data_IF_152095744144
#
_entry.id   IF_152095744144
#
_cell.length_a   1.000
_cell.length_b   1.000
_cell.length_c   1.000
_cell.angle_alpha   90.00
_cell.angle_beta   90.00
_cell.angle_gamma   90.00
#
_symmetry.space_group_name_H-M   'P 1'
#
loop_
_entity.id
_entity.type
_entity.pdbx_description
1 polymer ?
#
# COMPACT_ATOMS: atom_id res chain seq x y z
N UNK A 1 58.48 54.26 20.71
CA UNK A 1 57.73 54.50 21.51
C UNK A 1 56.53 54.71 20.66
N UNK A 2 55.06 53.93 20.89
CA UNK A 2 54.22 54.06 19.88
C UNK A 2 53.20 54.06 21.09
N UNK A 3 52.02 54.63 21.03
CA UNK A 3 51.35 54.85 21.96
C UNK A 3 49.82 54.14 21.59
N UNK A 4 49.52 53.28 22.34
CA UNK A 4 47.76 52.75 22.56
C UNK A 4 46.90 53.48 22.64
N UNK A 5 45.74 53.88 21.79
CA UNK A 5 44.77 54.72 21.96
C UNK A 5 43.90 54.03 21.87
N UNK A 6 43.41 53.46 23.40
CA UNK A 6 42.15 52.56 23.58
C UNK A 6 41.18 53.47 22.95
N UNK A 7 40.09 52.74 22.16
CA UNK A 7 38.70 53.36 21.96
C UNK A 7 37.89 52.71 22.49
N UNK A 8 37.12 52.64 23.43
CA UNK A 8 36.06 52.26 24.02
C UNK A 8 34.20 52.22 22.49
N UNK A 9 34.60 51.25 22.11
CA UNK A 9 33.30 50.80 21.22
C UNK A 9 31.97 50.55 22.06
N UNK A 10 31.05 51.32 22.68
CA UNK A 10 29.37 50.98 23.41
C UNK A 10 29.09 50.51 22.07
N UNK A 11 28.85 49.30 22.27
CA UNK A 11 27.85 48.44 21.27
C UNK A 11 26.22 48.65 22.15
N UNK A 12 25.32 49.75 21.92
CA UNK A 12 23.84 49.39 21.68
C UNK A 12 22.98 48.29 21.36
N UNK A 13 23.06 47.42 21.98
CA UNK A 13 22.58 46.06 21.19
C UNK A 13 20.67 46.47 21.52
N UNK A 14 20.36 47.19 20.46
CA UNK A 14 18.68 47.48 20.75
C UNK A 14 18.13 45.83 20.33
N UNK A 15 16.99 45.34 21.57
CA UNK A 15 16.61 44.34 21.74
C UNK A 15 15.06 44.93 21.28
N UNK A 16 15.15 44.68 19.63
CA UNK A 16 13.51 44.84 18.54
C UNK A 16 12.46 43.57 18.80
N UNK A 17 12.00 44.05 19.82
CA UNK A 17 11.14 42.75 20.18
C UNK A 17 10.28 43.17 19.36
N UNK A 18 10.16 41.97 17.88
CA UNK A 18 9.45 41.66 17.17
C UNK A 18 8.11 40.61 17.94
N UNK A 19 6.84 41.98 17.65
CA UNK A 19 5.80 41.31 18.33
C UNK A 19 5.21 39.67 16.58
N UNK A 20 5.36 38.68 16.90
CA UNK A 20 5.18 37.86 16.81
C UNK A 20 3.52 37.64 16.82
N UNK A 21 2.68 38.17 16.03
CA UNK A 21 1.31 37.62 15.48
C UNK A 21 1.26 36.47 15.58
N UNK A 22 0.62 35.83 16.65
CA UNK A 22 0.50 34.13 16.79
C UNK A 22 -1.10 34.16 15.68
N UNK A 23 -0.34 33.81 14.72
CA UNK A 23 -2.36 33.38 13.36
C UNK A 23 -2.54 31.77 14.02
N UNK A 24 -3.69 32.67 14.81
CA UNK A 24 -4.30 31.64 15.38
C UNK A 24 -5.39 30.89 14.49
N UNK A 25 -4.91 29.85 13.97
CA UNK A 25 -5.33 28.82 12.94
C UNK A 25 -6.91 28.88 12.89
N UNK A 26 -7.54 29.10 11.99
CA UNK A 26 -9.31 29.21 12.08
C UNK A 26 -9.47 27.55 12.72
N UNK A 27 -10.60 27.11 13.54
CA UNK A 27 -10.91 25.97 13.25
C UNK A 27 -11.11 24.95 12.64
N UNK A 28 -10.60 23.75 12.55
CA UNK A 28 -10.77 23.07 11.37
C UNK A 28 -11.93 22.30 11.64
N UNK A 29 -13.08 22.37 10.83
CA UNK A 29 -14.32 21.74 10.37
C UNK A 29 -14.34 20.78 9.78
N UNK A 30 -14.75 19.58 10.40
CA UNK A 30 -14.34 18.21 10.66
C UNK A 30 -15.50 17.78 8.98
N UNK A 31 -16.19 18.59 8.77
CA UNK A 31 -16.92 18.67 7.53
C UNK A 31 -16.66 18.85 6.39
N UNK A 32 -15.53 19.42 6.19
CA UNK A 32 -15.00 20.22 5.39
C UNK A 32 -14.04 19.23 4.63
N UNK A 33 -13.37 17.74 5.23
CA UNK A 33 -12.62 16.87 4.86
C UNK A 33 -13.50 15.96 3.84
N UNK A 34 -13.22 15.47 2.80
CA UNK A 34 -13.54 14.63 1.80
C UNK A 34 -12.36 13.48 1.85
N UNK A 35 -11.42 13.41 2.55
CA UNK A 35 -10.55 12.11 2.55
C UNK A 35 -10.92 11.76 3.63
N UNK A 36 -10.48 10.20 4.26
CA UNK A 36 -10.63 9.75 5.27
C UNK A 36 -8.94 9.87 6.43
N UNK A 37 -8.47 9.97 5.47
CA UNK A 37 -6.79 10.25 5.94
C UNK A 37 -6.72 11.40 6.79
N UNK A 38 -7.60 12.69 5.74
CA UNK A 38 -7.18 14.10 6.70
C UNK A 38 -8.41 14.31 7.66
N UNK A 39 -9.37 13.69 7.40
CA UNK A 39 -10.45 13.54 8.46
C UNK A 39 -9.75 12.90 9.67
N UNK A 40 -9.56 12.12 10.13
CA UNK A 40 -8.77 11.02 11.42
C UNK A 40 -7.57 11.88 11.72
N UNK A 41 -6.39 12.42 10.83
CA UNK A 41 -5.75 13.35 11.33
C UNK A 41 -5.55 15.14 11.93
N UNK A 42 -7.14 15.36 11.80
CA UNK A 42 -7.52 16.24 12.26
C UNK A 42 -8.43 16.27 13.33
N UNK A 43 -8.41 15.19 13.93
CA UNK A 43 -8.85 14.54 15.30
C UNK A 43 -10.11 14.39 15.23
N UNK A 44 -10.51 14.08 13.97
CA UNK A 44 -12.22 13.55 13.83
C UNK A 44 -12.40 12.28 13.72
N UNK A 45 -13.79 12.13 13.35
CA UNK A 45 -14.42 10.79 12.84
C UNK A 45 -14.88 10.53 11.67
N UNK A 46 -13.98 9.24 10.68
CA UNK A 46 -15.06 8.71 9.71
C UNK A 46 -15.97 8.42 9.71
N UNK A 47 -16.94 8.19 8.98
CA UNK A 47 -18.20 7.28 8.93
C UNK A 47 -18.59 7.12 7.95
N UNK A 48 -19.42 6.45 7.08
CA UNK A 48 -20.13 6.40 6.33
C UNK A 48 -19.90 7.29 4.93
N UNK A 49 -18.78 7.35 5.09
CA UNK A 49 -17.76 7.96 3.61
C UNK A 49 -17.86 9.67 3.65
N UNK A 50 -18.54 9.70 5.01
CA UNK A 50 -18.27 11.25 5.85
C UNK A 50 -17.15 11.42 6.89
N UNK A 51 -16.81 12.76 7.03
CA UNK A 51 -16.01 12.91 8.25
C UNK A 51 -16.64 14.05 9.09
N UNK A 52 -17.10 13.62 10.37
CA UNK A 52 -17.74 14.08 11.39
C UNK A 52 -17.24 13.69 12.34
N UNK A 53 -17.61 14.84 14.04
CA UNK A 53 -16.90 15.72 15.04
C UNK A 53 -16.16 14.38 15.38
N UNK A 54 -17.51 13.23 15.72
CA UNK A 54 -17.29 12.04 17.10
C UNK A 54 -17.68 10.97 16.46
N UNK A 55 -17.47 10.02 16.85
CA UNK A 55 -18.34 8.89 16.92
C UNK A 55 -19.73 8.64 17.91
N UNK A 56 -19.45 9.50 18.73
CA UNK A 56 -20.86 9.62 19.54
C UNK A 56 -21.87 10.17 19.09
N UNK A 57 -22.21 10.88 17.68
CA UNK A 57 -23.06 11.55 16.89
C UNK A 57 -23.78 10.52 16.19
N UNK A 58 -23.15 9.13 16.18
CA UNK A 58 -23.82 8.11 15.31
C UNK A 58 -23.57 7.00 15.91
N UNK A 59 -24.91 5.98 16.24
CA UNK A 59 -24.87 4.70 16.68
C UNK A 59 -25.09 3.71 15.63
N UNK A 60 -25.41 3.74 14.46
CA UNK A 60 -25.87 2.74 13.54
C UNK A 60 -25.11 2.46 12.25
N UNK A 61 -24.12 3.42 12.50
CA UNK A 61 -23.16 2.68 11.34
C UNK A 61 -21.55 2.85 11.72
N UNK A 62 -20.68 1.99 11.47
CA UNK A 62 -19.35 1.70 11.81
C UNK A 62 -18.68 3.21 11.91
N UNK A 63 -17.60 3.45 12.66
CA UNK A 63 -16.63 4.37 13.03
C UNK A 63 -15.30 4.21 13.29
N UNK A 64 -14.64 5.37 12.52
CA UNK A 64 -13.21 5.11 12.87
C UNK A 64 -12.39 6.59 13.57
N UNK A 65 -11.90 6.09 14.69
CA UNK A 65 -11.18 7.58 15.28
C UNK A 65 -9.68 6.65 15.98
N UNK A 66 -9.19 8.02 16.31
CA UNK A 66 -7.79 7.16 17.12
C UNK A 66 -7.95 7.01 18.34
N UNK A 67 -9.20 6.76 18.65
CA UNK A 67 -9.23 6.95 20.54
C UNK A 67 -9.54 5.79 20.96
N UNK A 68 -10.42 4.74 20.37
CA UNK A 68 -10.05 3.07 20.56
C UNK A 68 -9.25 2.39 19.51
N UNK A 69 -8.46 3.34 19.14
CA UNK A 69 -7.33 2.13 18.17
C UNK A 69 -5.69 3.21 18.11
N UNK A 70 -5.31 3.86 19.50
CA UNK A 70 -4.12 4.27 19.65
C UNK A 70 -2.91 4.02 19.46
N UNK A 71 -2.81 3.23 18.82
CA UNK A 71 -1.85 2.21 17.68
C UNK A 71 -2.01 2.07 16.52
N UNK A 72 -3.04 2.61 16.22
CA UNK A 72 -3.14 2.68 14.45
C UNK A 72 -2.83 4.09 14.39
N UNK A 73 -2.25 4.22 12.25
CA UNK A 73 -2.51 5.40 12.18
C UNK A 73 -3.41 5.76 11.46
N UNK A 74 -3.55 6.78 11.03
CA UNK A 74 -4.96 7.31 10.24
C UNK A 74 -5.05 6.55 9.05
N UNK A 75 -4.04 6.22 8.41
CA UNK A 75 -3.71 5.80 6.43
C UNK A 75 -4.46 3.73 6.97
N UNK A 76 -4.23 3.38 8.09
CA UNK A 76 -4.36 2.18 9.07
C UNK A 76 -6.02 2.16 9.30
N UNK A 77 -6.12 2.96 10.08
CA UNK A 77 -8.25 3.27 10.24
C UNK A 77 -8.77 3.79 8.69
N UNK A 78 -8.58 4.10 7.84
CA UNK A 78 -9.10 4.17 6.57
C UNK A 78 -8.97 2.83 5.75
N UNK A 79 -7.78 1.99 5.78
CA UNK A 79 -7.49 1.15 4.82
C UNK A 79 -8.33 0.10 5.32
N UNK A 80 -8.59 -0.42 6.87
CA UNK A 80 -9.68 -1.25 8.04
C UNK A 80 -11.40 -0.17 7.23
N UNK A 81 -11.53 0.73 7.30
CA UNK A 81 -12.62 1.60 6.90
C UNK A 81 -13.43 1.11 5.25
N UNK A 82 -12.48 0.81 4.71
CA UNK A 82 -12.56 0.76 3.00
C UNK A 82 -12.64 -0.62 2.94
N UNK A 83 -12.23 -1.28 3.38
CA UNK A 83 -11.99 -3.17 3.78
C UNK A 83 -13.57 -3.58 4.18
N UNK A 84 -14.13 -2.84 5.29
CA UNK A 84 -15.23 -3.18 6.09
C UNK A 84 -16.29 -2.59 5.24
N UNK A 85 -16.23 -1.26 4.16
CA UNK A 85 -17.07 -1.27 3.45
C UNK A 85 -17.68 -2.80 1.86
N UNK A 86 -16.28 -3.03 1.21
CA UNK A 86 -16.14 -4.23 0.56
C UNK A 86 -16.42 -5.11 1.08
N UNK A 87 -16.47 -5.40 2.46
CA UNK A 87 -17.27 -6.88 3.14
C UNK A 87 -18.86 -6.12 3.25
N UNK A 88 -19.58 -5.43 3.42
CA UNK A 88 -20.53 -4.86 3.75
C UNK A 88 -21.54 -4.87 2.15
N UNK A 89 -20.35 -4.23 0.94
CA UNK A 89 -20.67 -4.58 -0.04
C UNK A 89 -20.96 -6.44 -0.43
N UNK A 90 -19.41 -7.20 -0.84
CA UNK A 90 -20.03 -8.88 -0.75
C UNK A 90 -20.85 -9.24 -0.09
N UNK A 91 -21.45 -8.79 1.07
CA UNK A 91 -22.17 -9.25 1.90
C UNK A 91 -23.84 -9.00 1.58
N UNK A 92 -23.91 -7.92 1.36
CA UNK A 92 -25.02 -7.40 0.72
C UNK A 92 -25.65 -7.72 -0.77
N UNK A 93 -24.57 -8.23 -2.00
CA UNK A 93 -24.75 -9.10 -2.49
C UNK A 93 -25.41 -10.57 -2.95
N UNK A 94 -25.01 -10.92 -1.02
CA UNK A 94 -25.56 -12.71 -1.34
C UNK A 94 -27.05 -13.03 -1.11
N UNK A 95 -27.79 -13.70 -1.84
CA UNK A 95 -29.25 -13.87 -2.18
C UNK A 95 -29.23 -15.30 -1.49
N UNK A 96 -29.82 -15.13 -0.29
CA UNK A 96 -30.17 -16.47 0.33
C UNK A 96 -29.72 -16.57 1.81
N UNK A 97 -29.58 -17.45 2.80
CA UNK A 97 -29.15 -17.71 4.10
C UNK A 97 -27.72 -18.44 3.71
N UNK A 98 -27.57 -19.46 2.80
CA UNK A 98 -26.39 -20.46 2.10
C UNK A 98 -25.32 -19.91 1.85
N UNK A 99 -25.88 -18.84 0.68
CA UNK A 99 -24.79 -18.08 -0.21
C UNK A 99 -24.39 -17.38 0.99
N UNK A 100 -24.61 -16.14 1.85
CA UNK A 100 -24.66 -15.49 2.39
C UNK A 100 -23.67 -15.69 3.88
N UNK A 101 -24.27 -17.18 4.74
CA UNK A 101 -23.29 -17.63 5.71
C UNK A 101 -21.82 -18.31 5.24
N UNK A 102 -21.84 -18.40 3.61
CA UNK A 102 -20.35 -18.98 3.16
C UNK A 102 -19.71 -18.10 2.29
N UNK A 103 -20.29 -16.57 2.66
CA UNK A 103 -19.21 -15.61 2.00
C UNK A 103 -18.41 -15.42 3.07
N UNK A 104 -17.18 -15.31 3.16
CA UNK A 104 -15.91 -14.61 4.11
C UNK A 104 -15.68 -13.73 3.66
N UNK A 105 -15.48 -12.25 4.89
CA UNK A 105 -15.26 -11.50 4.94
C UNK A 105 -13.58 -11.04 4.71
N UNK A 106 -13.26 -10.01 4.63
CA UNK A 106 -11.92 -9.48 4.70
C UNK A 106 -10.87 -9.98 6.22
N UNK A 107 -11.68 -10.31 7.11
CA UNK A 107 -11.44 -10.73 8.46
C UNK A 107 -11.57 -11.89 8.61
N UNK A 108 -11.63 -12.71 7.41
CA UNK A 108 -12.35 -14.26 7.65
C UNK A 108 -13.46 -14.75 8.60
N UNK A 109 -13.82 -13.80 9.01
CA UNK A 109 -15.28 -14.51 9.54
C UNK A 109 -16.46 -14.40 8.12
N UNK A 110 -17.21 -15.32 8.62
CA UNK A 110 -18.59 -15.25 7.61
C UNK A 110 -19.64 -13.98 7.40
N UNK A 111 -20.32 -13.77 6.22
CA UNK A 111 -21.56 -12.86 6.48
C UNK A 111 -22.48 -13.48 7.65
N UNK A 112 -23.10 -12.56 7.78
CA UNK A 112 -24.53 -12.95 8.76
C UNK A 112 -25.88 -12.71 7.84
N UNK A 113 -26.26 -14.17 8.21
CA UNK A 113 -27.76 -13.39 7.60
C UNK A 113 -28.79 -13.18 8.40
N UNK A 114 -29.44 -12.62 8.65
CA UNK A 114 -31.12 -11.48 9.36
C UNK A 114 -32.37 -12.23 8.86
N UNK A 115 -33.26 -11.85 9.99
CA UNK A 115 -34.85 -12.02 9.56
C UNK A 115 -35.24 -11.14 9.72
N UNK A 116 -35.87 -9.99 9.26
CA UNK A 116 -36.63 -9.11 9.58
C UNK A 116 -38.18 -9.92 10.10
N UNK A 117 -38.45 -9.27 11.38
CA UNK A 117 -39.41 -10.52 12.10
C UNK A 117 -40.83 -9.81 11.44
N UNK A 118 -40.96 -8.61 11.11
CA UNK A 118 -41.94 -8.11 10.48
C UNK A 118 -42.19 -8.44 8.92
N UNK A 119 -41.48 -8.58 8.08
CA UNK A 119 -41.32 -8.83 6.83
C UNK A 119 -41.21 -10.35 6.35
N UNK A 120 -40.91 -11.22 7.10
CA UNK A 120 -40.24 -12.21 7.46
C UNK A 120 -39.27 -12.50 5.82
N UNK A 121 -39.27 -11.54 5.67
CA UNK A 121 -37.94 -11.57 4.73
C UNK A 121 -36.50 -11.50 5.27
N UNK A 122 -35.10 -12.46 4.68
CA UNK A 122 -34.15 -12.02 5.11
C UNK A 122 -33.40 -11.78 3.96
N UNK A 123 -32.21 -10.95 4.46
CA UNK A 123 -31.29 -10.30 4.26
C UNK A 123 -29.38 -10.81 4.94
N UNK A 124 -28.74 -10.34 4.09
CA UNK A 124 -27.07 -10.74 4.30
C UNK A 124 -26.46 -9.24 4.89
N UNK A 125 -25.87 -9.13 6.11
CA UNK A 125 -25.11 -8.34 6.29
C UNK A 125 -23.73 -8.62 6.87
N UNK A 126 -23.15 -7.72 7.44
CA UNK A 126 -21.16 -7.95 8.22
C UNK A 126 -21.25 -8.59 9.32
N UNK A 127 -22.30 -8.71 10.27
CA UNK A 127 -22.50 -9.24 11.27
C UNK A 127 -22.59 -9.23 13.19
N UNK A 128 -23.13 -8.07 13.04
CA UNK A 128 -23.59 -7.24 14.31
C UNK A 128 -24.85 -7.26 14.53
N UNK A 129 -25.48 -7.09 15.65
CA UNK A 129 -26.78 -7.07 15.60
C UNK A 129 -27.14 -5.73 15.75
N UNK A 130 -28.17 -5.47 15.06
CA UNK A 130 -28.30 -3.46 14.78
C UNK A 130 -29.00 -3.26 16.18
N UNK A 131 -28.99 -1.56 16.22
CA UNK A 131 -29.75 -1.24 17.17
C UNK A 131 -31.45 -1.04 17.58
N UNK A 132 -31.72 -2.44 16.83
CA UNK A 132 -33.23 -2.37 17.25
C UNK A 132 -33.53 -4.01 17.42
N UNK A 133 -32.21 -4.47 17.78
CA UNK A 133 -32.13 -5.85 18.04
C UNK A 133 -32.10 -6.87 17.46
N UNK A 134 -31.95 -6.54 15.89
CA UNK A 134 -31.99 -7.69 15.11
C UNK A 134 -30.65 -8.02 14.78
N UNK A 135 -30.70 -9.54 15.16
CA UNK A 135 -29.57 -10.46 15.33
C UNK A 135 -28.96 -11.27 14.32
N UNK A 136 -27.77 -11.31 14.12
CA UNK A 136 -27.68 -13.00 12.72
C UNK A 136 -28.34 -13.97 13.10
N UNK A 137 -28.89 -14.89 12.91
CA UNK A 137 -29.49 -15.97 12.95
C UNK A 137 -28.45 -17.00 12.90
N UNK A 138 -28.33 -18.33 13.71
CA UNK A 138 -27.26 -19.18 14.18
C UNK A 138 -26.99 -20.21 12.85
N UNK A 139 -27.81 -20.30 12.75
CA UNK A 139 -27.92 -21.59 11.06
C UNK A 139 -28.75 -21.53 10.29
N UNK A 140 -28.79 -21.53 9.01
CA UNK A 140 -30.09 -21.39 8.53
C UNK A 140 -31.06 -22.50 8.16
N UNK A 141 -30.83 -23.33 9.05
CA UNK A 141 -31.59 -24.83 9.25
C UNK A 141 -32.96 -24.04 10.14
N UNK A 142 -33.24 -23.11 10.65
CA UNK A 142 -34.27 -22.60 11.44
C UNK A 142 -35.18 -21.85 10.24
N UNK A 143 -34.64 -21.57 9.00
CA UNK A 143 -35.90 -20.91 8.00
C UNK A 143 -36.77 -21.49 7.66
N UNK A 144 -37.44 -22.71 8.06
CA UNK A 144 -38.37 -23.49 7.75
C UNK A 144 -39.26 -23.66 6.79
N UNK A 145 -38.49 -24.01 5.42
CA UNK A 145 -38.52 -24.56 4.18
C UNK A 145 -39.11 -23.88 3.34
N UNK A 146 -38.62 -23.40 2.09
CA UNK A 146 -39.39 -23.30 0.84
C UNK A 146 -38.77 -21.93 -0.39
N UNK A 147 -37.46 -21.74 -0.17
CA UNK A 147 -37.37 -21.09 -1.21
C UNK A 147 -36.53 -21.71 -2.27
N UNK A 148 -36.98 -22.33 -3.29
CA UNK A 148 -35.96 -23.36 -4.29
C UNK A 148 -35.56 -21.79 -5.21
N UNK A 149 -34.67 -21.52 -4.67
CA UNK A 149 -33.35 -20.69 -5.53
C UNK A 149 -32.89 -21.06 -6.73
N UNK A 150 -32.92 -20.52 -7.68
CA UNK A 150 -32.60 -20.45 -9.25
C UNK A 150 -31.25 -19.98 -9.24
N UNK A 151 -30.41 -20.57 -9.27
CA UNK A 151 -28.87 -19.96 -9.02
C UNK A 151 -28.77 -18.72 -9.85
N UNK A 152 -28.65 -17.33 -9.15
CA UNK A 152 -27.98 -16.54 -10.19
C UNK A 152 -26.36 -16.73 -10.16
N UNK A 153 -26.13 -16.51 -10.68
CA UNK A 153 -24.27 -16.62 -10.40
C UNK A 153 -23.62 -15.31 -9.95
N UNK A 154 -23.52 -15.71 -8.84
CA UNK A 154 -22.75 -14.92 -7.90
C UNK A 154 -21.20 -14.87 -8.39
N UNK A 155 -20.63 -13.51 -8.61
CA UNK A 155 -19.62 -13.34 -8.84
C UNK A 155 -18.41 -14.16 -7.66
N UNK A 156 -17.85 -14.99 -8.40
CA UNK A 156 -17.23 -15.98 -7.52
C UNK A 156 -16.25 -15.15 -6.48
N UNK A 157 -16.12 -15.72 -5.33
CA UNK A 157 -15.07 -15.11 -4.33
C UNK A 157 -13.93 -14.88 -4.99
N UNK A 158 -13.62 -12.93 -4.99
CA UNK A 158 -11.87 -12.87 -5.65
C UNK A 158 -11.30 -13.70 -4.62
N UNK A 159 -10.47 -14.53 -4.69
CA UNK A 159 -9.84 -15.72 -3.81
C UNK A 159 -8.31 -14.97 -3.66
N UNK A 160 -8.40 -14.53 -2.14
CA UNK A 160 -7.31 -13.34 -1.89
C UNK A 160 -6.40 -13.89 -1.63
N UNK A 161 -6.19 -15.05 -1.57
CA UNK A 161 -4.55 -15.74 -1.67
C UNK A 161 -3.59 -15.48 -2.76
N UNK A 162 -2.71 -14.30 -2.33
CA UNK A 162 -1.83 -13.80 -2.96
C UNK A 162 -0.73 -15.16 -3.89
N UNK A 163 -0.78 -16.25 -2.26
CA UNK A 163 0.46 -17.16 -3.17
C UNK A 163 -0.21 -17.71 -3.99
N UNK A 164 -1.12 -18.29 -4.46
CA UNK A 164 -1.74 -18.60 -5.61
C UNK A 164 -1.76 -18.28 -6.78
N UNK A 165 -1.21 -17.16 -7.08
CA UNK A 165 -1.31 -16.54 -8.23
C UNK A 165 0.27 -16.40 -8.63
N UNK A 166 0.33 -16.65 -9.69
CA UNK A 166 1.89 -17.67 -10.02
C UNK A 166 2.29 -16.93 -11.31
N UNK A 167 1.30 -15.76 -12.04
CA UNK A 167 1.80 -14.69 -12.68
C UNK A 167 1.90 -13.60 -12.79
N UNK A 168 2.42 -11.98 -12.87
CA UNK A 168 2.17 -10.87 -12.71
C UNK A 168 0.82 -10.46 -12.75
N UNK A 169 0.42 -10.82 -13.97
CA UNK A 169 -1.24 -10.13 -14.54
C UNK A 169 -1.94 -11.20 -13.46
N UNK A 170 -1.85 -12.15 -12.87
CA UNK A 170 -2.91 -12.65 -12.04
C UNK A 170 -3.04 -11.65 -10.30
N UNK A 171 -1.73 -11.99 -10.25
CA UNK A 171 -1.39 -11.25 -8.93
C UNK A 171 -1.79 -9.89 -9.17
N UNK A 172 -1.32 -9.06 -10.05
CA UNK A 172 -2.03 -7.39 -9.90
C UNK A 172 -3.60 -7.18 -11.12
N UNK A 173 -4.42 -8.63 -10.41
CA UNK A 173 -5.56 -8.37 -11.16
C UNK A 173 -6.42 -7.36 -10.49
N UNK A 174 -7.10 -6.72 -10.98
CA UNK A 174 -8.50 -6.07 -10.42
C UNK A 174 -7.95 -5.04 -9.11
N UNK A 175 -8.41 -4.99 -7.98
CA UNK A 175 -8.08 -4.10 -7.04
C UNK A 175 -7.72 -4.81 -5.70
N UNK A 176 -6.46 -5.95 -6.42
CA UNK A 176 -5.55 -6.60 -5.48
C UNK A 176 -4.64 -5.76 -4.76
N UNK A 177 -5.11 -6.08 -3.63
CA UNK A 177 -4.25 -5.45 -2.36
C UNK A 177 -2.60 -6.23 -2.58
N UNK A 178 -2.41 -7.21 -3.11
CA UNK A 178 -1.08 -8.34 -3.47
C UNK A 178 -0.05 -7.53 -4.01
N UNK A 179 0.97 -7.78 -3.39
CA UNK A 179 2.39 -7.89 -4.15
C UNK A 179 3.06 -8.38 -4.99
N UNK A 180 3.45 -8.18 -6.27
CA UNK A 180 4.50 -8.57 -7.15
C UNK A 180 5.86 -8.39 -6.54
N UNK A 181 6.73 -9.45 -6.43
CA UNK A 181 8.06 -9.16 -6.28
C UNK A 181 8.92 -10.69 -6.24
N UNK A 182 10.26 -10.35 -6.91
CA UNK A 182 10.82 -11.58 -7.27
C UNK A 182 10.43 -12.51 -8.15
N UNK A 183 9.16 -12.08 -9.22
CA UNK A 183 8.51 -13.52 -9.95
C UNK A 183 7.55 -14.38 -9.20
N UNK A 184 7.36 -14.06 -7.80
CA UNK A 184 6.05 -14.81 -7.04
C UNK A 184 5.14 -13.11 -6.82
N UNK A 185 3.87 -13.47 -6.45
CA UNK A 185 3.07 -12.92 -5.63
C UNK A 185 2.90 -13.17 -4.38
N UNK A 186 2.70 -12.01 -3.41
CA UNK A 186 2.80 -11.67 -2.20
C UNK A 186 1.99 -10.84 -1.81
N UNK A 187 1.68 -11.36 0.21
CA UNK A 187 0.49 -10.17 0.70
C UNK A 187 0.85 -8.74 0.79
N UNK A 188 2.17 -8.97 1.07
CA UNK A 188 2.66 -7.71 1.17
C UNK A 188 3.97 -7.48 0.11
N UNK A 189 4.73 -6.16 0.16
CA UNK A 189 6.17 -5.63 0.23
C UNK A 189 6.89 -5.52 1.39
N UNK A 190 6.01 -5.16 2.02
CA UNK A 190 6.71 -6.04 3.81
C UNK A 190 7.59 -7.18 3.81
N UNK A 191 6.94 -8.37 3.30
CA UNK A 191 7.52 -9.64 3.13
C UNK A 191 8.91 -9.59 2.56
N UNK A 192 9.36 -8.49 1.91
CA UNK A 192 10.96 -8.93 1.16
C UNK A 192 11.28 -7.32 1.38
N UNK A 193 12.64 -7.52 1.74
CA UNK A 193 13.59 -6.40 1.98
C UNK A 193 14.50 -6.03 0.74
N UNK A 194 15.08 -6.92 0.09
CA UNK A 194 16.45 -7.44 -1.21
C UNK A 194 15.98 -7.56 -2.49
N UNK A 195 15.07 -7.40 -2.98
CA UNK A 195 14.17 -7.13 -4.40
C UNK A 195 12.98 -6.08 -4.57
N UNK A 196 13.21 -5.47 -5.55
CA UNK A 196 12.00 -4.58 -6.21
C UNK A 196 10.84 -5.23 -5.85
N UNK A 197 9.67 -4.67 -5.72
CA UNK A 197 8.12 -4.72 -4.65
C UNK A 197 7.26 -3.94 -5.87
N UNK A 198 6.43 -4.23 -6.31
CA UNK A 198 5.28 -3.91 -7.20
C UNK A 198 3.90 -3.89 -6.39
N UNK A 199 3.15 -2.64 -5.64
CA UNK A 199 2.06 -2.82 -5.56
C UNK A 199 1.30 -1.37 -6.45
N UNK A 200 -0.14 -1.37 -6.29
CA UNK A 200 -0.68 -0.72 -7.00
C UNK A 200 -0.80 0.64 -6.34
N UNK A 201 -0.83 0.64 -5.28
CA UNK A 201 0.10 1.91 -4.18
C UNK A 201 1.20 2.18 -4.50
N UNK A 202 2.29 1.58 -5.32
CA UNK A 202 3.78 2.07 -5.24
C UNK A 202 3.99 3.09 -6.69
N UNK A 203 2.70 3.07 -7.38
CA UNK A 203 2.50 4.07 -8.29
C UNK A 203 1.77 4.89 -8.18
N UNK A 204 1.75 5.97 -8.19
CA UNK A 204 1.26 7.44 -7.94
C UNK A 204 0.07 7.48 -8.62
N UNK A 205 0.42 7.28 -9.95
CA UNK A 205 -0.45 7.29 -10.97
C UNK A 205 -1.59 6.60 -11.85
N UNK A 206 -2.65 5.72 -10.87
CA UNK A 206 -3.02 4.53 -10.87
C UNK A 206 -2.91 3.69 -12.01
N UNK A 207 -1.74 3.01 -12.34
CA UNK A 207 -1.32 2.60 -13.11
C UNK A 207 -1.93 0.75 -12.90
N UNK A 208 -2.70 0.84 -14.10
CA UNK A 208 -3.48 -0.70 -14.20
C UNK A 208 -2.57 -1.54 -14.12
N UNK A 209 -3.23 -3.12 -13.75
CA UNK A 209 -2.17 -4.15 -13.25
C UNK A 209 -1.84 -4.75 -14.03
N UNK A 210 -1.89 -4.70 -15.63
CA UNK A 210 -1.06 -4.63 -16.45
C UNK A 210 -0.03 -3.64 -17.06
N UNK A 211 -0.27 -2.42 -16.62
CA UNK A 211 0.89 -1.39 -17.06
C UNK A 211 1.92 -1.95 -16.28
N UNK A 212 1.57 -2.08 -14.63
CA UNK A 212 2.71 -2.43 -13.39
C UNK A 212 3.24 -3.65 -14.47
N UNK A 213 2.39 -4.62 -14.55
CA UNK A 213 3.61 -5.75 -15.45
C UNK A 213 4.02 -5.58 -16.39
N UNK A 214 3.72 -4.80 -17.20
CA UNK A 214 4.80 -4.23 -17.91
C UNK A 214 6.02 -3.73 -17.23
N UNK A 215 5.74 -2.70 -16.39
CA UNK A 215 7.17 -1.88 -15.60
C UNK A 215 8.15 -3.32 -15.54
N UNK A 216 7.23 -4.39 -14.88
CA UNK A 216 8.02 -5.50 -14.47
C UNK A 216 8.93 -5.89 -15.04
N UNK A 217 8.58 -6.37 -16.55
CA UNK A 217 8.97 -6.94 -17.47
C UNK A 217 9.82 -6.34 -18.14
N UNK A 218 10.02 -4.52 -17.81
CA UNK A 218 11.02 -4.07 -18.78
C UNK A 218 12.02 -4.12 -17.80
N UNK A 219 11.69 -4.26 -16.63
CA UNK A 219 12.73 -4.25 -15.20
C UNK A 219 13.46 -5.44 -15.50
N UNK A 220 12.88 -6.58 -15.65
CA UNK A 220 13.84 -7.83 -15.84
C UNK A 220 14.57 -7.93 -16.96
N UNK A 221 14.14 -7.48 -17.95
CA UNK A 221 14.69 -7.22 -19.54
C UNK A 221 16.41 -6.79 -19.19
N UNK A 222 15.79 -5.45 -18.67
CA UNK A 222 16.80 -4.03 -17.68
C UNK A 222 17.89 -4.51 -17.67
N UNK A 223 17.74 -5.63 -16.06
CA UNK A 223 18.61 -6.27 -15.46
C UNK A 223 19.13 -7.57 -16.10
N UNK A 224 18.90 -8.63 -17.14
CA UNK A 224 19.24 -9.69 -17.55
C UNK A 224 20.53 -9.11 -18.91
N UNK A 225 19.78 -7.86 -19.34
CA UNK A 225 21.32 -6.81 -20.23
C UNK A 225 21.76 -6.54 -19.35
N UNK A 226 21.83 -5.64 -18.42
CA UNK A 226 22.85 -4.98 -18.12
C UNK A 226 23.89 -6.25 -17.53
N UNK A 227 23.20 -7.72 -16.49
CA UNK A 227 23.97 -8.63 -15.68
C UNK A 227 24.98 -9.40 -17.27
N UNK A 228 24.26 -9.29 -18.39
CA UNK A 228 25.52 -9.82 -19.76
C UNK A 228 26.60 -9.67 -19.93
N UNK A 229 26.53 -8.23 -19.01
CA UNK A 229 28.08 -7.33 -19.52
C UNK A 229 29.17 -8.04 -18.62
N UNK A 230 30.07 -8.24 -19.03
CA UNK A 230 31.59 -8.40 -18.34
C UNK A 230 32.49 -7.88 -18.32
N UNK A 231 32.59 -6.24 -18.26
CA UNK A 231 33.28 -5.43 -18.19
C UNK A 231 32.64 -4.24 -17.84
N UNK A 232 33.36 -3.13 -17.32
CA UNK A 232 32.76 -1.45 -17.34
C UNK A 232 32.34 -0.86 -18.63
N UNK A 233 33.54 -1.22 -19.68
CA UNK A 233 32.94 -0.24 -21.05
C UNK A 233 31.27 -1.21 -21.48
N UNK A 234 31.48 -2.31 -21.48
CA UNK A 234 30.37 -3.17 -22.02
C UNK A 234 29.23 -2.77 -20.65
N UNK A 235 29.60 -2.61 -19.88
CA UNK A 235 27.91 -2.14 -18.89
C UNK A 235 27.86 -1.04 -19.72
N UNK A 236 28.33 0.06 -19.47
CA UNK A 236 28.44 1.21 -19.32
C UNK A 236 27.54 1.46 -20.98
N UNK A 237 28.36 1.23 -21.54
CA UNK A 237 27.34 0.87 -23.03
C UNK A 237 26.27 -0.02 -23.64
N UNK A 238 25.67 -0.64 -22.76
CA UNK A 238 24.57 -1.28 -22.83
C UNK A 238 23.38 -0.61 -22.50
N UNK A 239 22.71 -0.64 -23.26
CA UNK A 239 21.24 0.28 -23.33
C UNK A 239 20.79 -0.73 -22.04
N UNK A 240 19.96 -0.18 -20.98
CA UNK A 240 18.70 -0.93 -20.51
C UNK A 240 17.44 -0.83 -21.28
N UNK A 241 16.96 -0.14 -21.62
CA UNK A 241 15.51 0.16 -22.50
C UNK A 241 15.68 0.12 -23.79
N UNK A 242 14.88 -0.30 -24.57
CA UNK A 242 14.99 -0.35 -26.42
C UNK A 242 14.69 0.96 -26.75
N UNK A 243 14.87 1.98 -25.94
CA UNK A 243 14.19 3.48 -26.65
C UNK A 243 15.94 4.11 -26.53
N UNK A 244 16.61 3.44 -26.03
CA UNK A 244 18.14 3.80 -25.75
C UNK A 244 18.65 5.06 -25.08
N UNK A 245 17.49 5.66 -23.96
CA UNK A 245 17.86 6.99 -23.39
C UNK A 245 18.94 6.43 -21.96
N UNK A 246 18.99 4.91 -21.36
CA UNK A 246 19.04 4.94 -20.33
C UNK A 246 20.38 3.54 -20.99
N UNK A 247 21.54 3.50 -20.56
CA UNK A 247 22.63 2.66 -20.26
C UNK A 247 22.84 2.33 -18.66
N UNK A 248 23.60 0.92 -18.48
CA UNK A 248 23.51 0.18 -17.65
C UNK A 248 24.79 0.99 -16.33
N UNK A 249 24.87 0.72 -15.17
CA UNK A 249 26.12 1.65 -14.15
C UNK A 249 26.49 0.58 -14.13
N UNK A 250 28.02 0.08 -13.53
CA UNK A 250 29.15 -0.24 -13.32
C UNK A 250 28.93 0.15 -11.88
N UNK A 251 29.57 -0.94 -11.39
CA UNK A 251 29.61 -0.96 -9.58
C UNK A 251 30.74 -1.99 -9.09
N UNK A 252 31.92 -1.33 -8.34
CA UNK A 252 32.87 -1.65 -7.63
C UNK A 252 32.60 -2.16 -6.24
N UNK A 253 32.98 -3.20 -5.52
CA UNK A 253 34.06 -3.27 -4.20
C UNK A 253 34.95 -3.57 -4.53
N UNK A 254 36.00 -2.88 -3.93
CA UNK A 254 37.20 -2.86 -4.20
C UNK A 254 37.53 -3.57 -5.69
N UNK A 255 37.57 -5.08 -5.25
CA UNK A 255 38.50 -5.74 -7.06
C UNK A 255 37.35 -6.37 -7.53
N UNK A 256 36.17 -6.80 -7.00
CA UNK A 256 34.99 -7.32 -7.74
C UNK A 256 34.50 -5.96 -8.67
N UNK A 257 33.75 -6.30 -9.53
CA UNK A 257 33.11 -5.28 -10.62
C UNK A 257 31.86 -6.39 -10.78
N UNK A 258 30.55 -5.82 -10.83
CA UNK A 258 29.61 -5.71 -11.68
C UNK A 258 28.33 -5.14 -12.44
N UNK A 259 27.84 -5.53 -13.45
CA UNK A 259 26.94 -4.40 -13.68
C UNK A 259 25.23 -4.69 -13.09
N UNK A 260 24.92 -3.59 -13.42
CA UNK A 260 23.45 -3.57 -13.10
C UNK A 260 22.55 -1.75 -13.42
N UNK A 261 21.70 -1.78 -13.32
CA UNK A 261 20.27 -1.28 -13.62
C UNK A 261 20.85 0.38 -13.25
N UNK A 262 21.68 0.65 -12.16
CA UNK A 262 21.98 1.85 -11.51
C UNK A 262 21.06 2.11 -10.21
N UNK A 263 21.31 3.15 -9.31
CA UNK A 263 21.24 3.17 -7.90
C UNK A 263 22.06 2.91 -7.19
N UNK A 264 22.05 2.77 -6.23
CA UNK A 264 23.10 2.57 -5.00
C UNK A 264 22.46 1.47 -4.22
N UNK A 265 23.15 0.39 -3.76
CA UNK A 265 22.68 -0.94 -3.28
C UNK A 265 22.73 -0.62 -1.78
N UNK A 266 22.34 -2.01 -0.67
CA UNK A 266 22.20 -1.52 0.58
C UNK A 266 23.82 -1.27 1.22
N UNK A 267 24.71 -1.44 0.78
CA UNK A 267 25.83 -1.19 1.00
C UNK A 267 26.41 0.49 0.51
N UNK A 268 25.64 0.61 0.57
CA UNK A 268 25.84 2.56 -0.62
C UNK A 268 27.00 2.31 -1.64
N UNK A 269 26.67 0.86 -2.21
CA UNK A 269 27.60 1.52 -3.29
C UNK A 269 26.86 1.65 -4.68
N UNK A 270 26.75 2.94 -5.02
CA UNK A 270 26.26 3.68 -6.32
C UNK A 270 27.08 2.94 -7.48
N UNK A 271 26.43 2.73 -8.16
CA UNK A 271 26.83 2.36 -9.77
C UNK A 271 27.66 3.92 -10.70
N UNK A 272 28.53 3.38 -11.28
CA UNK A 272 28.44 4.57 -12.25
C UNK A 272 28.53 4.48 -13.84
N UNK A 273 27.94 5.53 -14.31
CA UNK A 273 27.57 5.46 -15.84
C UNK A 273 29.44 6.12 -16.61
N UNK A 274 30.25 6.30 -15.88
CA UNK A 274 31.64 6.26 -16.65
C UNK A 274 33.08 5.16 -16.17
N UNK A 275 33.38 4.68 -17.13
CA UNK A 275 35.16 3.86 -16.41
C UNK A 275 36.03 4.27 -16.39
N UNK A 276 36.60 4.40 -14.64
CA UNK A 276 37.62 4.84 -14.70
C UNK A 276 38.82 4.22 -15.41
N UNK A 277 39.93 4.71 -15.76
CA UNK A 277 40.86 4.48 -16.29
C UNK A 277 41.81 3.17 -15.99
N UNK A 278 41.74 3.22 -14.72
CA UNK A 278 42.35 2.07 -13.87
C UNK A 278 41.22 0.71 -13.41
N UNK A 279 40.26 0.49 -13.83
CA UNK A 279 39.58 -0.63 -13.58
C UNK A 279 39.57 -1.15 -14.88
N UNK A 280 39.85 -1.17 -16.41
CA UNK A 280 39.74 -1.86 -17.31
C UNK A 280 39.88 -3.29 -17.52
N UNK A 281 40.32 -4.12 -16.13
CA UNK A 281 40.81 -5.45 -16.21
C UNK A 281 40.38 -6.19 -15.12
N UNK A 282 39.46 -5.58 -14.14
CA UNK A 282 38.54 -6.63 -13.46
C UNK A 282 37.66 -7.78 -14.10
N UNK A 283 38.13 -8.93 -14.01
CA UNK A 283 37.06 -10.02 -14.94
C UNK A 283 36.25 -10.08 -13.85
N UNK A 284 34.95 -10.07 -14.71
CA UNK A 284 33.76 -10.90 -13.65
C UNK A 284 33.97 -12.16 -12.98
N UNK A 285 33.87 -12.04 -11.37
CA UNK A 285 34.05 -13.20 -10.53
C UNK A 285 32.29 -14.10 -10.94
N UNK A 286 32.53 -15.06 -11.53
CA UNK A 286 31.23 -15.59 -11.22
C UNK A 286 30.71 -16.17 -10.07
N UNK A 287 30.04 -15.37 -8.81
CA UNK A 287 29.64 -16.17 -7.77
C UNK A 287 28.24 -16.77 -8.64
N UNK A 288 28.81 -18.02 -8.58
CA UNK A 288 27.42 -19.52 -8.27
C UNK A 288 26.47 -18.87 -7.68
N UNK A 289 25.34 -18.19 -7.60
CA UNK A 289 24.34 -18.57 -7.27
C UNK A 289 24.13 -19.37 -6.77
N UNK A 290 23.86 -20.26 -5.53
CA UNK A 290 23.39 -21.47 -4.92
C UNK A 290 22.01 -21.01 -5.07
N UNK A 291 21.13 -21.70 -5.77
CA UNK A 291 19.41 -21.69 -5.65
C UNK A 291 19.48 -22.13 -4.38
N UNK A 292 19.28 -22.01 -3.19
CA UNK A 292 18.85 -22.36 -2.23
C UNK A 292 17.02 -23.02 -2.44
N UNK A 293 16.66 -23.72 -2.93
CA UNK A 293 15.06 -24.45 -2.83
C UNK A 293 14.71 -24.40 -1.43
#
# INVERSE_FOLDING_TARGET
MTNFNAMSLILAIGVGVSGLASAESEPFFCRQATDCGECIQNGCSWAAEQCINSCAEIADVKCYNLEPFPRMSSRQLCAMAEMEKLDDELCSLQEGCFTCTSAIKSNGESCAWYIDESTKMGYCGSGFCDALGNCPVDSCSSLGGGAGELPIPVPLPVDYNCQSRTSCSSCMAGESTCAWAGGRCLDSCMQIADAPCYTHDTFQNNLSGDEICQVVEGANTSQERCQAANSCQQCTNTMKTANGVETCSWYTDGAIGWCGKGGCDMNGICGSSTCSAVQGQTTKHHGSVRGSN
#
